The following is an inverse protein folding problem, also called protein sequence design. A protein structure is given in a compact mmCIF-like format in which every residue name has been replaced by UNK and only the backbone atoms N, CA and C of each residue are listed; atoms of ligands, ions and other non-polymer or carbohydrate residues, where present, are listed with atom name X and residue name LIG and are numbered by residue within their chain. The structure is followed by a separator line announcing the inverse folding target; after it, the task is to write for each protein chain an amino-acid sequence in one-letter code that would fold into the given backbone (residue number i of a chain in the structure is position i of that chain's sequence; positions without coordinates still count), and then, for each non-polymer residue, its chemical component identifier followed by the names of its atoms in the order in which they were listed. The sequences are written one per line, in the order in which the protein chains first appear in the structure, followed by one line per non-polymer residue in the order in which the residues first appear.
data_IF_402747824112
#
_entry.id   IF_402747824112
#
_cell.length_a   1.000
_cell.length_b   1.000
_cell.length_c   1.000
_cell.angle_alpha   90.00
_cell.angle_beta   90.00
_cell.angle_gamma   90.00
#
_symmetry.space_group_name_H-M   'P 1'
#
loop_
_entity.id
_entity.type
_entity.pdbx_description
1 polymer ?
#
# COMPACT_ATOMS: atom_id res chain seq x y z
N UNK A 1 4.80 -6.76 2.99
CA UNK A 1 4.62 -4.73 2.73
C UNK A 1 4.15 -4.56 1.25
N UNK A 2 2.87 -3.60 1.20
CA UNK A 2 2.85 -2.97 0.21
C UNK A 2 3.56 -1.68 -0.44
N UNK A 3 3.94 -1.11 -1.79
CA UNK A 3 4.05 0.18 -2.08
C UNK A 3 3.80 0.31 -3.61
N UNK A 4 2.11 1.08 -2.90
CA UNK A 4 1.24 0.85 -4.83
C UNK A 4 2.26 1.74 -5.49
N UNK A 5 2.79 2.85 -4.75
CA UNK A 5 2.78 4.17 -5.90
C UNK A 5 4.74 3.76 -7.05
N UNK A 6 4.95 3.14 -5.75
CA UNK A 6 6.86 2.45 -6.21
C UNK A 6 6.83 1.78 -7.23
N UNK A 7 5.54 0.87 -7.11
CA UNK A 7 5.09 -0.23 -8.18
C UNK A 7 5.03 0.23 -10.08
N UNK A 8 4.27 1.67 -9.37
CA UNK A 8 3.87 2.49 -10.92
C UNK A 8 4.71 3.43 -11.26
N UNK A 9 5.30 3.91 -10.29
CA UNK A 9 6.30 5.23 -10.67
C UNK A 9 7.73 4.60 -11.20
N UNK A 10 8.45 3.32 -10.72
CA UNK A 10 9.38 3.02 -10.81
C UNK A 10 9.25 2.86 -12.79
N UNK A 11 10.71 3.54 -12.87
CA UNK A 11 10.83 3.57 -14.38
C UNK A 11 11.30 2.46 -15.35
N UNK A 12 10.48 2.31 -16.29
CA UNK A 12 10.12 1.51 -17.27
C UNK A 12 11.59 1.12 -17.82
N UNK A 13 12.61 -0.10 -18.07
CA UNK A 13 13.63 -0.60 -18.47
C UNK A 13 12.97 -1.30 -20.00
N UNK A 14 13.49 -0.90 -21.26
CA UNK A 14 13.77 -1.00 -22.41
C UNK A 14 13.51 -2.85 -22.61
N UNK A 15 14.56 -3.13 -21.70
CA UNK A 15 14.80 -4.86 -21.94
C UNK A 15 13.71 -5.11 -21.36
N UNK A 16 12.95 -5.13 -20.86
CA UNK A 16 11.97 -5.54 -19.41
C UNK A 16 10.63 -5.77 -20.45
N UNK A 17 10.12 -6.00 -21.57
CA UNK A 17 8.96 -6.18 -22.02
C UNK A 17 7.58 -5.04 -22.05
N UNK A 18 6.80 -5.06 -22.02
CA UNK A 18 5.21 -4.40 -21.71
C UNK A 18 5.14 -3.80 -20.45
N UNK A 19 4.66 -3.14 -20.40
CA UNK A 19 4.24 -1.82 -18.92
C UNK A 19 3.34 -3.31 -18.64
N UNK A 20 3.13 -3.40 -17.25
CA UNK A 20 2.36 -4.06 -16.71
C UNK A 20 2.01 -3.65 -15.33
N UNK A 21 1.04 -4.04 -14.94
CA UNK A 21 0.30 -4.04 -13.63
C UNK A 21 0.26 -4.53 -12.63
N UNK A 22 1.06 -5.06 -11.57
CA UNK A 22 1.27 -5.76 -10.62
C UNK A 22 1.10 -5.44 -9.42
N UNK A 23 -0.06 -4.41 -9.07
CA UNK A 23 -0.37 -4.02 -7.95
C UNK A 23 -0.22 -5.40 -6.88
N UNK A 24 -0.05 -5.32 -5.83
CA UNK A 24 0.17 -6.32 -4.45
C UNK A 24 -1.52 -6.38 -4.46
N UNK A 25 -2.10 -7.93 -4.85
CA UNK A 25 -3.02 -8.00 -5.02
C UNK A 25 -4.51 -8.05 -3.36
N UNK A 26 -4.28 -6.89 -2.77
CA UNK A 26 -4.65 -6.77 -1.31
C UNK A 26 -6.05 -7.65 -1.45
N UNK A 27 -6.97 -7.42 -2.62
CA UNK A 27 -8.35 -8.05 -2.75
C UNK A 27 -8.43 -9.70 -2.16
N UNK A 28 -7.51 -10.07 -2.81
CA UNK A 28 -6.81 -11.73 -2.06
C UNK A 28 -6.10 -12.00 -1.48
N UNK A 29 -5.54 -10.95 -1.17
CA UNK A 29 -4.51 -11.61 0.53
C UNK A 29 -5.38 -10.86 1.56
N UNK A 30 -5.77 -9.95 2.04
CA UNK A 30 -6.88 -9.58 3.13
C UNK A 30 -7.93 -10.60 3.25
N UNK A 31 -8.85 -10.76 2.40
CA UNK A 31 -9.63 -11.94 2.96
C UNK A 31 -9.14 -13.79 2.86
N UNK A 32 -7.83 -13.91 2.46
CA UNK A 32 -6.87 -14.86 2.68
C UNK A 32 -6.09 -15.24 4.25
N UNK A 33 -6.35 -14.05 4.90
CA UNK A 33 -6.03 -14.06 6.26
C UNK A 33 -4.55 -13.54 6.57
N UNK A 34 -3.44 -13.21 5.05
CA UNK A 34 -2.67 -12.49 5.22
C UNK A 34 -2.80 -11.02 5.70
N UNK A 35 -1.91 -10.96 6.54
CA UNK A 35 -1.81 -9.24 7.53
C UNK A 35 -0.94 -8.61 5.91
N UNK A 36 -1.20 -7.70 5.66
CA UNK A 36 -1.04 -6.50 4.47
C UNK A 36 -0.62 -5.13 5.10
N UNK A 37 0.39 -4.74 4.88
CA UNK A 37 0.70 -3.14 5.50
C UNK A 37 1.05 -2.61 4.36
N UNK A 38 1.38 -1.35 4.49
CA UNK A 38 1.33 -0.04 3.36
C UNK A 38 2.43 0.36 4.19
N UNK A 39 3.45 0.81 2.61
CA UNK A 39 4.69 1.27 2.59
C UNK A 39 4.85 2.40 1.63
N UNK A 40 5.91 3.39 1.56
CA UNK A 40 6.04 4.82 0.44
C UNK A 40 7.35 3.58 -0.49
N UNK A 41 8.07 3.32 0.30
CA UNK A 41 9.33 2.56 -0.77
C UNK A 41 10.29 4.15 -0.76
N UNK A 42 10.67 4.27 -2.26
CA UNK A 42 11.78 5.21 -1.83
C UNK A 42 10.97 6.68 -2.29
N UNK A 43 11.57 7.38 -1.93
CA UNK A 43 10.77 9.05 -1.89
C UNK A 43 11.74 9.84 -2.92
N UNK A 44 10.85 10.75 -4.00
CA UNK A 44 11.77 11.63 -5.08
C UNK A 44 12.95 11.04 -4.86
N UNK A 45 13.54 10.13 -5.56
CA UNK A 45 14.51 9.65 -6.02
C UNK A 45 14.69 9.17 -7.57
N UNK A 46 15.83 8.55 -7.97
CA UNK A 46 16.25 8.15 -9.01
C UNK A 46 15.61 6.95 -9.74
N UNK A 47 14.91 6.49 -9.01
CA UNK A 47 14.15 5.00 -8.59
C UNK A 47 12.70 5.20 -8.67
N UNK A 48 12.18 6.00 -8.00
CA UNK A 48 11.08 6.05 -7.79
C UNK A 48 10.91 7.79 -7.61
N UNK A 49 10.54 8.64 -9.08
CA UNK A 49 10.86 9.94 -9.13
C UNK A 49 9.39 10.88 -8.51
N UNK A 50 8.41 10.26 -8.86
CA UNK A 50 6.94 10.89 -8.56
C UNK A 50 6.43 10.59 -7.07
N UNK A 51 7.17 9.78 -6.30
CA UNK A 51 6.59 9.08 -4.74
C UNK A 51 6.69 10.55 -3.83
N UNK A 52 6.15 11.17 -3.45
CA UNK A 52 6.24 12.14 -2.22
C UNK A 52 5.99 11.56 -1.05
N UNK A 53 5.75 10.08 -0.70
CA UNK A 53 5.94 10.03 0.63
C UNK A 53 4.62 9.80 1.38
N UNK A 54 3.26 10.10 0.84
CA UNK A 54 1.97 10.15 1.31
C UNK A 54 1.17 9.31 1.75
N UNK A 55 1.22 8.36 2.84
CA UNK A 55 0.73 7.55 2.70
C UNK A 55 -0.85 7.06 2.58
N UNK A 56 -1.45 8.61 2.60
CA UNK A 56 -2.97 8.90 1.96
C UNK A 56 -3.10 8.35 0.37
N UNK A 57 -2.01 8.92 -0.24
CA UNK A 57 -2.10 8.70 -1.76
C UNK A 57 -1.71 7.18 -1.80
N UNK A 58 -0.52 6.33 -1.01
CA UNK A 58 -0.44 5.16 -1.12
C UNK A 58 -1.74 4.04 -0.75
N UNK A 59 -2.77 4.62 0.44
CA UNK A 59 -3.52 3.79 0.36
C UNK A 59 -4.69 3.96 -0.75
N UNK A 60 -5.01 5.47 -1.22
CA UNK A 60 -6.02 5.47 -2.58
C UNK A 60 -5.48 4.41 -3.41
N UNK A 61 -4.33 4.55 -4.17
CA UNK A 61 -3.65 4.19 -5.11
C UNK A 61 -3.66 2.45 -5.05
N UNK A 62 -3.57 1.90 -3.57
CA UNK A 62 -3.66 0.54 -3.51
C UNK A 62 -5.39 0.10 -3.95
N UNK A 63 -5.93 0.73 -2.89
CA UNK A 63 -7.57 0.45 -3.04
C UNK A 63 -8.57 0.79 -4.36
N UNK A 64 -7.35 1.46 -5.24
CA UNK A 64 -8.42 1.75 -6.92
C UNK A 64 -7.51 1.11 -7.51
N UNK A 65 -6.01 0.75 -7.75
CA UNK A 65 -5.36 -0.38 -8.58
C UNK A 65 -6.26 -1.38 -8.18
N UNK A 66 -6.38 -2.37 -7.24
CA UNK A 66 -7.02 -3.34 -6.50
C UNK A 66 -8.43 -3.47 -6.61
N UNK A 67 -9.70 -2.15 -6.82
CA UNK A 67 -10.39 -2.37 -6.79
C UNK A 67 -11.24 -2.84 -5.57
N UNK A 68 -10.42 -2.44 -4.52
CA UNK A 68 -10.67 -2.55 -3.48
C UNK A 68 -11.48 -1.82 -2.64
N UNK A 69 -12.76 -1.92 -1.75
CA UNK A 69 -13.32 -1.26 -0.81
C UNK A 69 -13.95 -1.15 0.60
N UNK A 70 -13.18 -2.47 1.37
CA UNK A 70 -13.39 -2.19 2.58
C UNK A 70 -12.75 -2.04 3.35
N UNK A 71 -13.47 -0.65 3.90
CA UNK A 71 -13.14 0.66 4.48
C UNK A 71 -11.84 0.13 5.88
N UNK A 72 -12.88 -0.68 6.40
CA UNK A 72 -11.92 -1.19 8.07
C UNK A 72 -10.60 -2.19 7.78
N UNK A 73 -10.80 -3.04 6.26
CA UNK A 73 -9.50 -3.11 6.21
C UNK A 73 -8.40 -2.34 5.58
N UNK A 74 -9.14 -1.43 4.89
CA UNK A 74 -8.11 -0.86 4.41
C UNK A 74 -7.57 0.42 5.57
N UNK A 75 -8.29 0.85 6.27
CA UNK A 75 -8.03 1.54 7.65
C UNK A 75 -7.04 0.86 8.46
N UNK A 76 -6.89 -0.78 8.56
CA UNK A 76 -6.12 -1.16 9.39
C UNK A 76 -4.55 -1.74 8.58
N UNK A 77 -4.96 -1.52 7.37
CA UNK A 77 -3.42 -1.56 7.00
C UNK A 77 -2.69 -0.31 6.59
N UNK A 78 -3.01 0.76 7.10
CA UNK A 78 -2.70 1.61 6.69
C UNK A 78 -1.86 2.50 7.95
N UNK A 79 -3.03 1.78 9.19
CA UNK A 79 -2.44 1.84 10.76
C UNK A 79 -1.56 0.40 11.20
N UNK A 80 -2.30 0.00 11.66
CA UNK A 80 -2.14 -1.31 12.90
C UNK A 80 -1.47 -2.57 12.04
N UNK A 81 -1.88 -2.60 10.90
CA UNK A 81 -1.14 -3.67 10.53
C UNK A 81 0.33 -3.65 10.12
N UNK A 82 1.02 -2.41 10.26
CA UNK A 82 2.22 -1.72 9.95
C UNK A 82 2.93 -1.96 10.97
N UNK A 83 2.56 -1.74 12.73
CA UNK A 83 2.77 -1.94 13.96
C UNK A 83 2.94 -3.87 13.53
N UNK A 84 1.93 -4.30 13.45
CA UNK A 84 2.18 -5.65 13.73
C UNK A 84 3.04 -6.03 12.65
N UNK A 85 3.15 -6.06 11.52
CA UNK A 85 4.16 -6.59 10.47
C UNK A 85 5.59 -5.93 11.09
N UNK A 86 5.89 -4.93 11.80
CA UNK A 86 7.17 -4.78 12.80
C UNK A 86 6.88 -5.58 13.89
N UNK A 87 6.75 -6.09 14.43
CA UNK A 87 6.42 -6.62 15.46
C UNK A 87 6.02 -5.81 17.07
N UNK A 88 5.47 -4.36 16.74
CA UNK A 88 5.25 -3.96 17.61
C UNK A 88 3.66 -4.11 18.46
N UNK A 89 4.07 -3.54 19.74
CA UNK A 89 2.43 -3.72 20.29
C UNK A 89 1.28 -3.06 19.71
N UNK A 90 0.22 -3.82 20.10
CA UNK A 90 -0.93 -2.85 19.68
C UNK A 90 -1.04 -1.78 20.09
N UNK A 91 -2.02 -0.66 19.68
CA UNK A 91 -2.29 0.63 20.29
C UNK A 91 -3.80 0.46 20.47
N UNK A 92 -3.79 0.74 21.70
CA UNK A 92 -5.40 1.21 22.43
C UNK A 92 -6.26 2.11 21.74
N UNK A 93 -7.61 1.71 21.92
CA UNK A 93 -8.53 2.53 21.30
C UNK A 93 -8.25 3.07 20.11
N UNK A 94 -7.86 2.18 19.55
CA UNK A 94 -7.79 2.59 17.95
C UNK A 94 -9.67 2.35 17.14
N UNK A 95 -9.59 3.81 16.47
CA UNK A 95 -10.87 3.87 15.71
C UNK A 95 -10.14 3.85 14.10
N UNK A 96 -10.93 2.69 13.23
CA UNK A 96 -10.63 1.96 12.10
C UNK A 96 -11.59 3.13 10.91
N UNK A 97 -12.35 4.36 11.25
CA UNK A 97 -13.26 5.26 10.71
C UNK A 97 -12.20 5.74 9.98
N UNK A 98 -12.44 5.55 8.26
CA UNK A 98 -11.90 6.77 7.49
C UNK A 98 -12.50 7.98 7.21
N UNK A 99 -12.23 9.35 7.75
CA UNK A 99 -12.70 10.14 7.78
C UNK A 99 -11.94 11.11 6.88
N UNK A 100 -13.51 11.18 5.58
CA UNK A 100 -12.88 12.16 4.66
C UNK A 100 -13.26 13.81 4.84
#
# INVERSE_FOLDING_TARGET
IACPTAWIDTPRSESIGPVHNSMTPVDELDPAGITVALGTDNVCDAMVPWNGGDMWHELMTLATGCRYDEMEALAKIATVNGRRVLGLPPLENTDFSIQI
#
